data_IF_450585900779
#
_entry.id   IF_450585900779
#
_cell.length_a   1.000
_cell.length_b   1.000
_cell.length_c   1.000
_cell.angle_alpha   90.00
_cell.angle_beta   90.00
_cell.angle_gamma   90.00
#
_symmetry.space_group_name_H-M   'P 1'
#
loop_
_entity.id
_entity.type
_entity.pdbx_description
1 polymer ?
#
# COMPACT_ATOMS: atom_id res chain seq x y z
N UNK A 1 -23.50 17.61 -7.97
CA UNK A 1 -23.09 19.00 -7.30
C UNK A 1 -23.20 18.73 -6.05
N UNK A 2 -22.37 19.46 -4.96
CA UNK A 2 -22.45 19.50 -3.76
C UNK A 2 -22.99 21.17 -3.56
N UNK A 3 -23.80 20.65 -2.37
CA UNK A 3 -24.63 21.90 -2.20
C UNK A 3 -23.72 22.54 -0.44
N UNK A 4 -23.55 23.84 -0.50
CA UNK A 4 -23.30 24.21 1.32
C UNK A 4 -23.98 24.30 1.87
N UNK A 5 -23.71 23.93 2.70
CA UNK A 5 -24.61 23.65 4.37
C UNK A 5 -24.65 24.94 5.01
N UNK A 6 -23.55 24.95 5.70
CA UNK A 6 -22.89 25.77 6.77
C UNK A 6 -21.62 26.81 6.40
N UNK A 7 -21.45 27.77 6.36
CA UNK A 7 -19.63 28.05 6.36
C UNK A 7 -19.29 28.53 7.82
N UNK A 8 -18.39 28.01 7.74
CA UNK A 8 -17.24 27.74 8.97
C UNK A 8 -15.98 28.80 8.40
N UNK A 9 -15.24 28.38 7.52
CA UNK A 9 -13.89 29.09 7.34
C UNK A 9 -13.00 28.26 8.35
N UNK A 10 -13.07 27.19 7.91
CA UNK A 10 -11.64 26.56 8.70
C UNK A 10 -10.37 26.27 7.64
N UNK A 11 -9.84 26.82 8.18
CA UNK A 11 -8.24 26.46 7.55
C UNK A 11 -7.96 25.10 8.04
N UNK A 12 -7.45 24.38 7.27
CA UNK A 12 -6.67 22.60 7.33
C UNK A 12 -5.66 22.85 7.28
N UNK A 13 -5.41 22.32 8.35
CA UNK A 13 -3.35 21.73 8.38
C UNK A 13 -3.27 20.83 8.20
N UNK A 14 -2.24 20.70 7.88
CA UNK A 14 -1.41 19.35 7.66
C UNK A 14 -1.06 18.47 8.65
N UNK A 15 -1.71 17.01 8.14
CA UNK A 15 -0.94 16.01 9.19
C UNK A 15 -2.32 15.53 10.08
N UNK A 16 -3.40 16.48 10.20
CA UNK A 16 -4.91 16.45 10.64
C UNK A 16 -5.77 16.17 9.32
N UNK A 17 -6.77 15.51 10.27
CA UNK A 17 -8.07 14.85 9.21
C UNK A 17 -9.17 15.69 9.76
N UNK A 18 -9.95 16.59 9.27
CA UNK A 18 -11.33 17.31 9.64
C UNK A 18 -12.37 16.44 8.73
N UNK A 19 -13.64 16.23 10.06
CA UNK A 19 -14.24 15.69 9.78
C UNK A 19 -15.75 15.79 10.82
N UNK A 20 -17.10 15.90 10.17
CA UNK A 20 -18.19 16.27 10.77
C UNK A 20 -18.25 15.02 12.20
N UNK A 21 -18.55 15.15 13.17
CA UNK A 21 -18.73 14.33 14.57
C UNK A 21 -20.65 13.82 14.52
N UNK A 22 -20.68 12.77 15.33
CA UNK A 22 -22.06 12.50 15.43
C UNK A 22 -22.94 13.70 15.86
N UNK A 23 -22.75 14.60 16.86
CA UNK A 23 -23.23 15.99 16.75
C UNK A 23 -23.91 16.57 15.87
N UNK A 24 -23.12 16.81 14.30
CA UNK A 24 -22.88 17.46 13.47
C UNK A 24 -22.04 18.73 13.51
N UNK A 25 -21.03 18.56 14.29
CA UNK A 25 -19.87 20.13 14.55
C UNK A 25 -18.86 19.28 13.86
N UNK A 26 -18.16 20.04 13.36
CA UNK A 26 -16.58 20.01 12.59
C UNK A 26 -15.66 19.52 13.90
N UNK A 27 -14.73 18.63 13.85
CA UNK A 27 -13.90 18.35 14.77
C UNK A 27 -12.45 17.63 13.76
N UNK A 28 -11.38 17.92 14.87
CA UNK A 28 -10.05 17.60 13.50
C UNK A 28 -9.64 16.73 14.78
N UNK A 29 -8.89 15.69 14.18
CA UNK A 29 -7.81 14.48 15.04
C UNK A 29 -6.41 14.57 14.39
N UNK A 30 -5.27 13.92 14.95
CA UNK A 30 -4.03 13.72 13.99
C UNK A 30 -4.13 12.90 13.59
N UNK A 31 -3.95 12.88 12.19
CA UNK A 31 -3.61 11.58 10.82
C UNK A 31 -3.02 10.43 11.78
N UNK A 32 -3.43 9.32 11.86
CA UNK A 32 -2.58 8.26 11.99
C UNK A 32 -1.90 8.11 10.44
N UNK A 33 -0.57 7.61 10.41
CA UNK A 33 0.23 7.53 9.42
C UNK A 33 1.50 6.39 9.51
N UNK A 34 1.21 5.14 8.88
CA UNK A 34 2.27 3.92 8.57
C UNK A 34 1.94 3.65 9.99
N UNK A 35 2.69 3.13 10.63
CA UNK A 35 2.88 2.55 12.58
C UNK A 35 2.64 3.96 13.21
N UNK A 36 2.07 5.17 12.94
CA UNK A 36 2.18 5.95 13.82
C UNK A 36 0.79 6.21 14.36
N UNK A 37 0.08 5.86 15.73
CA UNK A 37 -1.01 6.24 15.60
C UNK A 37 -1.78 7.78 16.14
N UNK A 38 -3.19 7.67 15.59
CA UNK A 38 -3.96 8.72 15.58
C UNK A 38 -4.00 9.62 16.89
N UNK A 39 -4.41 10.59 16.43
CA UNK A 39 -4.41 11.72 17.71
C UNK A 39 -5.77 11.59 18.40
N UNK A 40 -6.55 12.00 19.75
CA UNK A 40 -8.06 12.07 19.89
C UNK A 40 -8.55 13.23 19.25
N UNK A 41 -9.51 13.17 19.27
CA UNK A 41 -10.61 14.03 17.96
C UNK A 41 -10.45 15.71 18.84
N UNK A 42 -10.20 16.74 18.57
CA UNK A 42 -10.86 17.80 19.23
C UNK A 42 -12.08 18.50 18.41
N UNK A 43 -13.07 19.23 18.99
CA UNK A 43 -13.88 20.06 18.44
C UNK A 43 -13.64 21.35 18.05
N UNK A 44 -13.63 22.11 16.64
CA UNK A 44 -13.07 23.11 16.12
C UNK A 44 -14.17 23.66 15.91
N UNK A 45 -15.40 23.61 15.21
CA UNK A 45 -16.26 24.20 15.66
C UNK A 45 -17.66 23.94 15.58
N UNK A 46 -18.70 24.64 16.53
CA UNK A 46 -20.18 23.96 16.79
C UNK A 46 -21.12 24.70 15.48
N UNK A 47 -21.60 23.70 14.63
CA UNK A 47 -22.57 23.69 13.54
C UNK A 47 -23.62 23.27 13.61
N UNK A 48 -24.01 22.21 14.40
CA UNK A 48 -25.46 21.42 14.51
C UNK A 48 -25.68 20.55 13.13
N UNK A 49 -25.05 20.23 12.04
CA UNK A 49 -25.51 19.62 10.78
C UNK A 49 -26.04 18.53 11.18
N UNK A 50 -27.46 18.11 10.65
CA UNK A 50 -28.24 17.37 10.59
C UNK A 50 -27.71 16.88 9.27
N UNK A 51 -27.62 15.21 9.95
CA UNK A 51 -27.03 14.18 8.52
C UNK A 51 -28.21 13.59 7.99
N UNK A 52 -28.58 13.60 6.68
CA UNK A 52 -29.28 13.35 6.33
C UNK A 52 -29.43 11.98 5.75
N UNK A 53 -29.86 10.80 5.85
CA UNK A 53 -29.60 9.35 5.14
C UNK A 53 -29.37 9.80 3.49
N UNK A 54 -28.19 8.93 3.05
CA UNK A 54 -28.29 9.24 1.10
C UNK A 54 -27.68 10.26 1.03
N UNK A 55 -27.30 11.16 1.93
CA UNK A 55 -25.88 12.34 1.35
C UNK A 55 -24.92 11.64 2.42
N UNK A 56 -23.61 12.51 1.24
CA UNK A 56 -22.47 12.37 2.66
C UNK A 56 -22.06 13.99 2.40
N UNK A 57 -21.51 14.35 3.68
CA UNK A 57 -21.22 15.75 4.36
C UNK A 57 -19.60 16.07 4.40
N UNK A 58 -18.89 16.73 4.28
CA UNK A 58 -17.63 16.99 4.28
C UNK A 58 -17.45 18.33 4.35
N UNK A 59 -15.94 18.63 4.47
CA UNK A 59 -15.33 20.31 4.49
C UNK A 59 -15.03 20.35 2.89
N UNK A 60 -15.44 21.30 2.12
CA UNK A 60 -14.70 21.86 0.87
C UNK A 60 -13.12 22.17 1.24
N UNK A 61 -12.88 23.01 0.51
CA UNK A 61 -11.76 23.37 0.45
C UNK A 61 -11.98 24.57 0.42
N UNK A 62 -13.08 25.38 0.49
CA UNK A 62 -12.51 27.08 1.77
C UNK A 62 -12.78 26.69 2.94
N UNK A 63 -13.08 25.54 3.38
CA UNK A 63 -13.18 24.94 4.99
C UNK A 63 -14.68 25.15 5.36
N UNK A 64 -15.95 25.22 4.68
CA UNK A 64 -16.98 25.28 5.02
C UNK A 64 -18.11 23.87 4.43
N UNK A 65 -18.98 23.66 5.42
CA UNK A 65 -19.40 22.21 5.50
C UNK A 65 -20.86 22.15 4.26
N UNK A 66 -20.11 21.58 3.26
CA UNK A 66 -21.12 21.14 2.06
C UNK A 66 -21.79 19.57 2.04
N UNK A 67 -22.86 18.96 1.47
CA UNK A 67 -23.22 18.02 1.26
C UNK A 67 -23.42 17.29 -0.27
N UNK A 68 -23.36 16.31 -0.19
CA UNK A 68 -23.20 15.94 -1.69
C UNK A 68 -24.60 14.71 -1.59
N UNK A 69 -25.19 14.24 -3.15
CA UNK A 69 -25.61 12.76 -2.68
C UNK A 69 -24.97 11.85 -2.94
N UNK A 70 -25.17 10.66 -2.10
CA UNK A 70 -24.17 9.72 -1.83
C UNK A 70 -24.39 7.82 -2.95
N UNK A 71 -23.50 8.34 -3.97
CA UNK A 71 -23.72 7.22 -5.05
C UNK A 71 -23.15 5.87 -4.46
N UNK A 72 -24.16 5.45 -4.02
CA UNK A 72 -23.75 3.99 -3.43
C UNK A 72 -23.48 2.81 -4.32
N UNK A 73 -22.56 2.28 -5.07
CA UNK A 73 -22.54 1.22 -5.95
C UNK A 73 -22.83 2.05 -7.43
N UNK A 74 -21.39 2.33 -7.92
CA UNK A 74 -21.39 2.36 -9.68
C UNK A 74 -22.21 0.97 -10.26
N UNK A 75 -22.88 1.07 -10.84
CA UNK A 75 -22.77 -0.10 -12.43
C UNK A 75 -20.97 0.20 -12.45
N UNK A 76 -20.57 -1.28 -12.40
CA UNK A 76 -19.29 -1.20 -13.02
C UNK A 76 -19.46 -0.87 -14.67
N UNK A 77 -19.25 0.35 -15.03
CA UNK A 77 -19.11 0.61 -16.35
C UNK A 77 -17.88 -0.72 -17.16
N UNK A 78 -18.28 -1.49 -17.81
CA UNK A 78 -17.50 -2.71 -18.21
C UNK A 78 -16.53 -1.89 -18.63
N UNK A 79 -15.12 -1.54 -18.22
CA UNK A 79 -13.66 -1.41 -18.63
C UNK A 79 -13.59 -1.99 -20.22
N UNK A 80 -13.69 -1.32 -21.28
CA UNK A 80 -13.61 -2.11 -22.53
C UNK A 80 -12.34 -2.96 -22.41
N UNK A 81 -11.93 -3.78 -22.97
CA UNK A 81 -10.91 -4.75 -22.59
C UNK A 81 -9.40 -4.44 -23.02
N UNK A 82 -8.74 -2.86 -23.02
CA UNK A 82 -7.93 -2.79 -23.34
C UNK A 82 -6.34 -2.45 -22.27
N UNK A 83 -6.45 -2.55 -21.14
CA UNK A 83 -5.54 -2.90 -20.17
C UNK A 83 -4.85 -4.00 -19.73
N UNK A 84 -5.84 -5.10 -19.80
CA UNK A 84 -5.13 -6.56 -19.36
C UNK A 84 -4.92 -7.16 -20.07
N UNK A 85 -4.33 -7.17 -21.24
CA UNK A 85 -3.37 -7.60 -22.04
C UNK A 85 -1.71 -7.53 -22.20
N UNK A 86 -1.53 -5.87 -22.19
CA UNK A 86 -0.41 -5.63 -21.43
C UNK A 86 0.22 -5.78 -20.19
N UNK A 87 -0.40 -6.59 -19.04
CA UNK A 87 0.30 -7.02 -17.83
C UNK A 87 0.76 -8.48 -17.53
N UNK A 88 -0.49 -8.95 -18.50
CA UNK A 88 0.29 -10.60 -18.60
C UNK A 88 1.08 -10.87 -19.29
N UNK A 89 1.50 -10.08 -20.22
CA UNK A 89 2.73 -10.04 -20.85
C UNK A 89 4.48 -9.92 -20.06
N UNK A 90 4.23 -8.82 -19.58
CA UNK A 90 5.61 -8.59 -18.55
C UNK A 90 5.60 -9.39 -17.59
N UNK A 91 4.48 -10.20 -16.74
CA UNK A 91 4.53 -11.18 -15.81
C UNK A 91 5.07 -12.35 -16.07
N UNK A 92 4.87 -13.29 -17.71
CA UNK A 92 5.10 -14.38 -17.67
C UNK A 92 6.54 -14.27 -18.64
N UNK A 93 7.65 -13.03 -19.07
CA UNK A 93 8.59 -12.82 -18.46
C UNK A 93 9.65 -12.63 -17.69
N UNK A 94 9.06 -12.08 -16.54
CA UNK A 94 9.95 -12.22 -15.40
C UNK A 94 10.18 -13.15 -14.81
N UNK A 95 9.05 -14.29 -14.80
CA UNK A 95 8.88 -15.84 -14.18
C UNK A 95 10.36 -16.41 -15.07
N UNK A 96 10.27 -16.68 -16.49
CA UNK A 96 11.28 -17.29 -17.21
C UNK A 96 12.39 -17.06 -16.92
N UNK A 97 13.20 -15.20 -16.58
CA UNK A 97 14.50 -15.24 -16.49
C UNK A 97 14.32 -15.77 -14.29
N UNK A 98 13.74 -15.79 -14.01
CA UNK A 98 14.15 -16.08 -12.44
C UNK A 98 14.59 -17.43 -12.47
N UNK A 99 13.60 -18.24 -13.16
CA UNK A 99 13.78 -19.95 -13.06
C UNK A 99 15.76 -20.60 -13.44
N UNK A 100 15.63 -19.85 -14.66
CA UNK A 100 17.02 -19.80 -14.92
C UNK A 100 18.33 -19.36 -14.23
N UNK A 101 18.07 -18.35 -13.47
CA UNK A 101 19.42 -18.09 -12.86
C UNK A 101 19.39 -18.50 -11.24
N UNK A 102 18.08 -19.72 -10.42
CA UNK A 102 17.84 -20.05 -10.02
C UNK A 102 18.62 -21.53 -10.24
N UNK A 103 18.49 -22.32 -11.21
CA UNK A 103 18.81 -23.32 -11.61
C UNK A 103 20.50 -23.24 -12.05
N UNK A 104 21.08 -22.10 -12.57
CA UNK A 104 22.72 -21.90 -12.71
C UNK A 104 23.45 -22.04 -11.20
N UNK A 105 22.83 -21.26 -10.26
CA UNK A 105 23.48 -20.82 -8.88
C UNK A 105 23.61 -22.18 -8.23
N UNK A 106 22.45 -23.28 -8.49
CA UNK A 106 22.42 -24.53 -7.41
C UNK A 106 23.53 -25.32 -8.50
N UNK A 107 23.59 -25.31 -9.42
CA UNK A 107 24.60 -26.30 -10.16
C UNK A 107 26.26 -25.56 -9.51
N UNK A 108 26.05 -24.46 -10.37
CA UNK A 108 27.55 -23.76 -9.25
C UNK A 108 28.05 -24.50 -8.31
N UNK A 109 27.36 -24.21 -7.17
CA UNK A 109 27.37 -24.61 -5.57
C UNK A 109 27.63 -25.84 -5.69
N UNK A 110 27.24 -26.55 -5.95
CA UNK A 110 27.23 -28.53 -5.79
C UNK A 110 28.64 -28.72 -6.92
N UNK A 111 29.30 -28.30 -7.69
CA UNK A 111 29.97 -28.52 -8.70
C UNK A 111 31.55 -28.12 -7.80
N UNK A 112 31.55 -26.70 -7.07
CA UNK A 112 32.52 -26.41 -5.86
C UNK A 112 32.84 -27.21 -4.92
N UNK A 113 31.63 -27.92 -4.07
CA UNK A 113 31.27 -29.09 -2.92
C UNK A 113 32.33 -30.25 -3.41
N UNK A 114 31.66 -30.38 -4.43
CA UNK A 114 32.70 -31.93 -5.66
C UNK A 114 33.85 -31.75 -5.50
N UNK A 115 34.43 -30.63 -6.08
CA UNK A 115 36.10 -30.45 -5.87
C UNK A 115 36.64 -30.00 -5.12
N UNK A 116 36.34 -29.35 -4.43
CA UNK A 116 36.91 -29.42 -3.14
C UNK A 116 37.53 -30.45 -2.16
N UNK A 117 36.35 -31.87 -2.17
CA UNK A 117 36.15 -33.27 -1.48
C UNK A 117 36.94 -33.74 -1.79
N UNK A 118 37.52 -33.78 -3.52
CA UNK A 118 38.13 -34.39 -4.22
C UNK A 118 39.77 -34.15 -4.25
N UNK A 119 39.75 -32.41 -3.82
CA UNK A 119 41.10 -32.35 -3.56
C UNK A 119 41.84 -32.44 -2.14
N UNK A 120 41.19 -32.12 -1.72
CA UNK A 120 41.17 -32.93 -0.08
C UNK A 120 41.75 -34.51 0.20
N UNK A 121 40.80 -35.72 -0.64
CA UNK A 121 41.01 -37.08 -0.39
C UNK A 121 42.41 -37.07 -1.51
N UNK A 122 42.86 -36.87 -2.26
CA UNK A 122 43.60 -36.92 -2.99
C UNK A 122 45.16 -35.95 -2.07
N UNK A 123 45.21 -34.93 -1.63
CA UNK A 123 46.02 -34.85 -0.81
C UNK A 123 46.42 -35.31 0.47
N UNK A 124 45.33 -36.21 0.95
CA UNK A 124 45.48 -37.00 2.19
C UNK A 124 46.45 -38.43 1.76
N UNK A 125 45.91 -39.33 0.64
CA UNK A 125 46.17 -40.51 0.26
C UNK A 125 48.06 -40.14 -0.74
N UNK A 126 48.37 -38.64 -1.19
CA UNK A 126 49.77 -38.59 -1.19
C UNK A 126 50.69 -38.64 -0.53
N UNK A 127 49.74 -38.00 0.91
CA UNK A 127 50.86 -37.76 2.64
C UNK A 127 50.72 -39.26 3.09
N UNK A 128 50.10 -40.41 3.00
CA UNK A 128 50.06 -41.82 3.43
C UNK A 128 51.33 -42.62 2.56
N UNK A 129 51.18 -42.22 1.04
CA UNK A 129 52.16 -43.08 0.35
C UNK A 129 53.67 -42.23 0.08
N UNK A 130 53.99 -40.78 1.50
CA UNK A 130 55.32 -40.34 1.58
C UNK A 130 55.91 -40.46 2.89
N UNK A 131 55.23 -41.71 3.51
CA UNK A 131 55.89 -41.81 4.89
C UNK A 131 56.04 -43.53 4.78
N UNK A 132 55.69 -43.69 4.37
CA UNK A 132 56.82 -45.20 3.80
C UNK A 132 57.56 -45.09 3.21
#
# INVERSE_FOLDING_TARGET
MAKKVAKVGIKKESGYLYFIDKQGDVSCAKMARGNKKGGKPKKVAKVGVKKESGFLYFIDKDGDVSCAKMVRGGKKKKATKKKAVKKVAKKKATKKKAVKKATKKKAVKKATKKKAVKKAVKKATKKKAKKR
#
